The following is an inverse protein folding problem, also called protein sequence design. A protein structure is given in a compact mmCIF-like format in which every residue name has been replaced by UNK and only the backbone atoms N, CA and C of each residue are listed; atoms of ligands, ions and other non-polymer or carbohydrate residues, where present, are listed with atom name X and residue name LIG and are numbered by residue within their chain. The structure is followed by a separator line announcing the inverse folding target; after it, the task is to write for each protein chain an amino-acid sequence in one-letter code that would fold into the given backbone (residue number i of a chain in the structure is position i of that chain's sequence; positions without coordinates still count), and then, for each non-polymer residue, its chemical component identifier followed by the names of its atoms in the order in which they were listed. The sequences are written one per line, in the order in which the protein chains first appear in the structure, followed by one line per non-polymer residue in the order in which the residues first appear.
data_IF_945615624179
#
_entry.id   IF_945615624179
#
_cell.length_a   1.000
_cell.length_b   1.000
_cell.length_c   1.000
_cell.angle_alpha   90.00
_cell.angle_beta   90.00
_cell.angle_gamma   90.00
#
_symmetry.space_group_name_H-M   'P 1'
#
loop_
_entity.id
_entity.type
_entity.pdbx_description
1 polymer ?
#
# COMPACT_ATOMS: atom_id res chain seq x y z
N UNK A 1 7.13 10.27 8.22
CA UNK A 1 7.72 8.75 9.10
C UNK A 1 7.80 7.68 8.37
N UNK A 2 9.03 6.95 8.19
CA UNK A 2 9.08 5.83 7.70
C UNK A 2 7.89 4.52 8.46
N UNK A 3 8.58 3.26 7.85
CA UNK A 3 7.94 1.55 8.16
C UNK A 3 8.69 1.78 9.41
N UNK A 4 7.54 1.45 11.00
CA UNK A 4 8.14 0.92 12.02
C UNK A 4 7.24 -0.48 12.05
N UNK A 5 8.64 -1.44 12.17
CA UNK A 5 8.24 -3.08 12.31
C UNK A 5 6.95 -2.93 13.78
N UNK A 6 6.26 -4.22 13.64
CA UNK A 6 5.84 -4.60 14.56
C UNK A 6 4.24 -4.04 14.54
N UNK A 7 4.17 -2.82 14.34
CA UNK A 7 2.71 -1.84 14.40
C UNK A 7 2.34 -1.36 13.14
N UNK A 8 3.11 -1.04 11.98
CA UNK A 8 2.52 -0.79 10.23
C UNK A 8 1.82 -2.03 9.51
N UNK A 9 2.40 -2.92 10.17
CA UNK A 9 1.71 -4.81 9.39
C UNK A 9 0.75 -5.03 9.77
N UNK A 10 0.06 -5.54 8.77
CA UNK A 10 -1.02 -6.73 9.20
C UNK A 10 -0.61 -7.93 8.21
N UNK A 11 -0.63 -9.16 9.21
CA UNK A 11 -0.51 -10.44 8.74
C UNK A 11 -1.00 -10.97 7.89
N UNK A 12 -0.97 -11.46 6.55
CA UNK A 12 -1.00 -12.15 5.36
C UNK A 12 -0.44 -12.82 4.71
N UNK A 13 -0.44 -14.36 4.11
CA UNK A 13 0.32 -14.87 3.43
C UNK A 13 1.23 -14.05 2.08
N UNK A 14 2.43 -14.33 2.06
CA UNK A 14 3.04 -13.96 1.11
C UNK A 14 3.26 -14.90 -0.07
N UNK A 15 2.85 -14.36 -1.03
CA UNK A 15 2.68 -14.71 -2.26
C UNK A 15 4.21 -15.42 -2.85
N UNK A 16 3.78 -17.00 -3.49
CA UNK A 16 4.82 -17.61 -3.63
C UNK A 16 5.59 -17.36 -4.41
N UNK A 17 5.31 -16.60 -5.46
CA UNK A 17 5.99 -16.12 -6.67
C UNK A 17 6.82 -14.27 -6.80
N UNK A 18 6.73 -14.13 -5.19
CA UNK A 18 6.85 -12.14 -4.92
C UNK A 18 6.55 -11.58 -5.51
N UNK A 19 5.38 -11.95 -6.19
CA UNK A 19 4.33 -10.57 -7.04
C UNK A 19 3.13 -10.36 -6.07
N UNK A 20 3.20 -8.60 -5.98
CA UNK A 20 2.01 -8.27 -5.28
C UNK A 20 1.02 -7.04 -6.04
N UNK A 21 0.13 -7.52 -6.52
CA UNK A 21 -0.64 -6.88 -7.24
C UNK A 21 -1.73 -5.37 -6.33
N UNK A 22 -1.02 -4.50 -5.87
CA UNK A 22 -1.57 -3.52 -5.19
C UNK A 22 -2.84 -2.45 -5.83
N UNK A 23 -3.43 -2.47 -5.05
CA UNK A 23 -4.26 -1.61 -5.30
C UNK A 23 -5.16 -0.61 -4.03
N UNK A 24 -4.61 0.95 -4.43
CA UNK A 24 -5.08 1.55 -3.28
C UNK A 24 -6.78 2.51 -3.31
N UNK A 25 -7.64 2.56 -2.79
CA UNK A 25 -8.96 3.39 -2.44
C UNK A 25 -8.57 4.51 -1.50
N UNK A 26 -9.04 5.62 -1.93
CA UNK A 26 -8.78 6.76 -1.17
C UNK A 26 -10.14 7.39 -0.82
N UNK A 27 -10.53 7.71 0.06
CA UNK A 27 -11.99 8.83 0.05
C UNK A 27 -11.33 9.78 1.42
N UNK A 28 -10.89 11.06 0.58
CA UNK A 28 -10.51 12.02 2.08
C UNK A 28 -9.63 11.12 2.97
N UNK A 29 -10.00 10.82 4.46
CA UNK A 29 -9.06 10.27 5.10
C UNK A 29 -9.08 8.69 5.02
N UNK A 30 -9.80 7.99 4.74
CA UNK A 30 -9.70 6.57 4.28
C UNK A 30 -9.06 6.10 3.32
N UNK A 31 -8.31 5.09 4.01
CA UNK A 31 -7.41 4.70 2.86
C UNK A 31 -7.20 3.27 3.06
N UNK A 32 -7.71 1.96 1.82
CA UNK A 32 -7.97 0.93 2.07
C UNK A 32 -7.01 0.36 1.00
N UNK A 33 -6.21 -0.72 1.60
CA UNK A 33 -4.89 -1.05 0.49
C UNK A 33 -5.61 -2.28 0.33
N UNK A 34 -5.37 -2.86 -1.05
CA UNK A 34 -6.13 -4.46 -1.39
C UNK A 34 -4.58 -4.93 -2.19
N UNK A 35 -4.15 -6.29 -1.92
CA UNK A 35 -3.08 -6.95 -2.18
C UNK A 35 -3.60 -8.36 -2.48
N UNK A 36 -3.02 -9.16 -3.78
CA UNK A 36 -3.42 -10.22 -4.17
C UNK A 36 -5.06 -10.91 -3.90
N UNK A 37 -5.99 -10.35 -4.01
CA UNK A 37 -7.47 -10.29 -3.63
C UNK A 37 -7.75 -11.49 -2.48
N UNK A 38 -6.41 -11.06 -1.42
CA UNK A 38 -6.18 -11.64 -0.50
C UNK A 38 -6.49 -11.03 0.68
N UNK A 39 -5.62 -9.44 0.81
CA UNK A 39 -6.27 -8.88 2.30
C UNK A 39 -6.65 -7.57 1.90
N UNK A 40 -7.15 -6.76 2.60
CA UNK A 40 -8.20 -5.65 2.59
C UNK A 40 -7.41 -4.63 3.63
N UNK A 41 -6.39 -3.55 3.43
CA UNK A 41 -6.10 -2.81 4.72
C UNK A 41 -6.52 -1.65 4.75
N UNK A 42 -7.91 -1.79 5.68
CA UNK A 42 -8.49 -0.04 5.94
C UNK A 42 -7.24 0.93 6.97
N UNK A 43 -6.85 1.86 6.77
CA UNK A 43 -6.29 3.23 7.49
C UNK A 43 -7.09 4.31 7.60
N UNK A 44 -6.68 5.23 8.98
CA UNK A 44 -7.15 6.74 8.55
C UNK A 44 -5.93 7.56 8.53
N UNK A 45 -5.67 7.77 7.21
CA UNK A 45 -4.41 8.70 7.01
C UNK A 45 -5.21 10.14 6.91
N UNK A 46 -4.95 11.25 7.82
CA UNK A 46 -5.57 12.84 6.80
C UNK A 46 -4.24 13.51 6.09
N UNK A 47 -4.73 14.13 5.47
CA UNK A 47 -4.22 14.87 4.71
C UNK A 47 -3.40 14.19 3.36
N UNK A 48 -3.87 12.97 3.16
CA UNK A 48 -3.27 12.07 2.06
C UNK A 48 -4.08 13.44 0.67
N UNK A 49 -5.52 13.31 0.71
CA UNK A 49 -6.02 14.19 -0.17
C UNK A 49 -4.70 15.25 -1.09
N UNK A 50 -4.67 15.58 -1.90
CA UNK A 50 -3.93 16.87 -2.80
C UNK A 50 -2.17 16.86 -2.28
N UNK A 51 -1.97 15.66 -1.72
CA UNK A 51 -0.60 15.18 -1.35
C UNK A 51 0.23 14.33 -2.05
N UNK A 52 1.75 14.34 -2.07
CA UNK A 52 2.56 13.31 -3.17
C UNK A 52 2.60 12.12 -2.31
N UNK A 53 2.45 11.22 -2.54
CA UNK A 53 2.69 9.27 -2.06
C UNK A 53 3.97 9.21 -2.78
N UNK A 54 4.93 8.00 -2.18
CA UNK A 54 6.27 7.53 -2.09
C UNK A 54 5.56 6.06 -1.94
N UNK A 55 6.82 5.17 -2.61
CA UNK A 55 6.78 3.49 -2.80
C UNK A 55 8.01 3.73 -1.91
N UNK A 56 8.73 3.44 -1.12
CA UNK A 56 9.67 3.14 -0.25
C UNK A 56 10.31 1.67 -0.37
N UNK A 57 11.73 1.07 -0.57
CA UNK A 57 12.42 0.21 -0.49
C UNK A 57 12.90 0.37 0.92
N UNK A 58 13.06 -0.95 2.00
CA UNK A 58 13.54 -0.63 3.65
C UNK A 58 14.60 -1.53 3.52
N UNK A 59 14.30 -3.07 3.48
CA UNK A 59 15.36 -4.05 2.52
C UNK A 59 15.17 -4.55 0.84
N UNK A 60 16.43 -4.95 0.76
CA UNK A 60 16.34 -5.75 0.20
C UNK A 60 16.09 -4.90 -1.49
N UNK A 61 15.90 -5.46 -2.84
CA UNK A 61 15.63 -5.13 -3.97
C UNK A 61 14.27 -4.75 -4.56
N UNK A 62 13.34 -4.04 -5.13
CA UNK A 62 12.13 -4.83 -5.99
C UNK A 62 12.12 -3.91 -6.89
N UNK A 63 11.19 -4.59 -7.76
CA UNK A 63 10.71 -3.51 -9.05
C UNK A 63 9.77 -3.36 -9.25
N UNK A 64 8.85 -2.34 -9.56
CA UNK A 64 7.61 -1.58 -9.63
C UNK A 64 7.34 -1.34 -10.76
N UNK A 65 5.85 -2.08 -11.40
CA UNK A 65 5.69 -1.99 -12.80
C UNK A 65 4.45 -1.51 -12.68
N UNK A 66 3.07 -0.72 -13.87
CA UNK A 66 1.83 -0.95 -13.73
C UNK A 66 1.38 0.10 -13.03
N UNK A 67 2.12 1.66 -12.92
CA UNK A 67 1.67 2.60 -12.13
C UNK A 67 0.44 3.37 -12.65
N UNK A 68 -0.51 3.10 -12.16
CA UNK A 68 -1.88 4.15 -12.36
C UNK A 68 -1.85 4.52 -11.21
N UNK A 69 -2.78 5.92 -11.66
CA UNK A 69 -3.44 7.23 -10.56
C UNK A 69 -4.64 7.30 -11.84
N UNK A 70 -5.88 6.97 -10.79
CA UNK A 70 -7.40 6.60 -11.66
C UNK A 70 -7.96 7.85 -10.32
N UNK A 71 -8.98 8.82 -10.61
CA UNK A 71 -9.95 9.92 -9.87
C UNK A 71 -11.16 9.91 -9.83
N UNK A 72 -11.38 10.47 -9.16
CA UNK A 72 -13.47 10.37 -9.40
C UNK A 72 -14.09 11.35 -10.33
#
# INVERSE_FOLDING_TARGET
MGFVAGIDGYLFNTPADNEYHVTVYTDNSVCVVYINDNVAYTNRIYGTQKNCWSINSYEGTIEVSNIEVSYY
#
